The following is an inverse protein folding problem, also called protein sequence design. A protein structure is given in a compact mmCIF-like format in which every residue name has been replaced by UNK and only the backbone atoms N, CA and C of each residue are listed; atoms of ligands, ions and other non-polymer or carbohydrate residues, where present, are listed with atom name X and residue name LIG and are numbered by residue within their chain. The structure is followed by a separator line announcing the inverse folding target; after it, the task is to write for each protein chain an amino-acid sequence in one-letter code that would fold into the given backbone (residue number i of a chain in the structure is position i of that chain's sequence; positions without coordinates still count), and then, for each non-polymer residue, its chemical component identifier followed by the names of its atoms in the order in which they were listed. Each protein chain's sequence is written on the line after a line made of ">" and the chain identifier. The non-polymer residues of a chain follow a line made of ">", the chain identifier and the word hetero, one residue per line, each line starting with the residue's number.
data_IF_230726440125
#
_entry.id   IF_230726440125
#
_cell.length_a   1.000
_cell.length_b   1.000
_cell.length_c   1.000
_cell.angle_alpha   90.00
_cell.angle_beta   90.00
_cell.angle_gamma   90.00
#
_symmetry.space_group_name_H-M   'P 1'
#
loop_
_entity.id
_entity.type
_entity.pdbx_description
1 polymer ?
#
# COMPACT_ATOMS: atom_id res chain seq x y z
N UNK A 1 42.28 20.92 4.54
CA UNK A 1 41.67 19.57 4.22
C UNK A 1 40.49 19.24 2.68
N UNK A 2 40.72 18.79 1.83
CA UNK A 2 39.99 19.11 0.53
C UNK A 2 38.93 17.85 0.80
N UNK A 3 37.19 18.05 0.62
CA UNK A 3 36.45 17.28 -0.11
C UNK A 3 36.38 15.84 0.36
N UNK A 4 35.21 15.67 1.09
CA UNK A 4 34.48 14.13 0.22
C UNK A 4 32.86 14.32 0.07
N UNK A 5 32.83 13.94 -0.96
CA UNK A 5 31.62 13.72 -2.29
C UNK A 5 31.09 12.50 -1.54
N UNK A 6 29.87 12.93 -0.93
CA UNK A 6 29.47 11.47 -0.40
C UNK A 6 28.04 11.23 -1.34
N UNK A 7 27.55 12.06 -2.29
CA UNK A 7 26.51 11.82 -2.87
C UNK A 7 27.49 11.47 -4.35
N UNK A 8 27.96 10.70 -4.47
CA UNK A 8 28.40 9.87 -5.75
C UNK A 8 27.45 8.48 -5.64
N UNK A 9 26.50 9.02 -6.64
CA UNK A 9 25.27 7.55 -6.78
C UNK A 9 26.19 6.76 -7.85
N UNK A 10 27.39 6.38 -7.88
CA UNK A 10 28.18 5.99 -8.62
C UNK A 10 29.01 4.59 -7.50
N UNK A 11 28.64 4.21 -6.41
CA UNK A 11 28.93 3.19 -5.66
C UNK A 11 28.09 1.85 -5.70
N UNK A 12 28.80 1.00 -5.81
CA UNK A 12 28.24 -0.33 -6.39
C UNK A 12 27.13 -0.44 -5.65
N UNK A 13 27.57 -0.64 -3.80
CA UNK A 13 26.21 -0.79 -3.31
C UNK A 13 24.88 -0.09 -3.21
N UNK A 14 25.33 1.55 -3.79
CA UNK A 14 23.79 2.27 -3.93
C UNK A 14 23.33 1.89 -5.05
N UNK A 15 24.05 1.46 -6.18
CA UNK A 15 23.35 1.02 -7.64
C UNK A 15 22.41 -0.46 -7.20
N UNK A 16 23.32 -1.43 -6.55
CA UNK A 16 22.14 -2.47 -6.07
C UNK A 16 21.30 -2.41 -5.18
N UNK A 17 20.73 -1.33 -4.66
CA UNK A 17 20.38 -0.51 -3.45
C UNK A 17 18.74 0.05 -4.24
N UNK A 18 19.19 0.17 -5.98
CA UNK A 18 18.32 1.46 -6.72
C UNK A 18 17.31 0.27 -7.29
N UNK A 19 18.14 -1.55 -7.63
CA UNK A 19 16.91 -2.23 -7.71
C UNK A 19 16.08 -3.07 -6.92
N UNK A 20 16.15 -2.91 -5.57
CA UNK A 20 15.45 -2.91 -4.30
C UNK A 20 14.50 -2.33 -4.46
N UNK A 21 14.36 -0.63 -4.87
CA UNK A 21 12.83 -0.09 -4.54
C UNK A 21 12.09 -0.09 -5.29
N UNK A 22 10.83 0.14 -4.70
CA UNK A 22 9.59 -0.42 -5.59
C UNK A 22 9.24 0.50 -7.00
N UNK A 23 8.83 -0.09 -7.41
CA UNK A 23 8.19 0.88 -9.32
C UNK A 23 7.25 0.95 -8.99
N UNK A 24 6.33 2.43 -9.14
CA UNK A 24 4.78 2.00 -9.52
C UNK A 24 4.76 2.48 -10.67
N UNK A 25 3.07 2.53 -10.91
CA UNK A 25 3.04 1.91 -12.36
C UNK A 25 3.68 3.34 -13.27
N UNK A 26 3.69 3.49 -14.64
CA UNK A 26 3.84 4.13 -15.85
C UNK A 26 3.02 3.83 -16.80
N UNK A 27 2.23 3.30 -16.60
CA UNK A 27 0.94 2.73 -18.06
C UNK A 27 -0.17 2.24 -17.13
N UNK A 28 -1.36 2.77 -18.28
CA UNK A 28 -3.00 2.61 -17.74
C UNK A 28 -3.12 0.93 -17.66
N UNK A 29 -2.50 0.19 -18.37
CA UNK A 29 -2.75 -1.42 -18.53
C UNK A 29 -2.09 -1.96 -17.35
N UNK A 30 -0.91 -1.66 -16.65
CA UNK A 30 0.17 -1.98 -15.45
C UNK A 30 -1.35 -1.99 -14.62
N UNK A 31 -1.52 -3.27 -14.47
CA UNK A 31 -2.36 -4.31 -13.15
C UNK A 31 -1.29 -4.27 -11.85
N UNK A 32 -1.99 -3.63 -10.93
CA UNK A 32 -0.85 -3.74 -9.72
C UNK A 32 -1.62 -4.31 -8.79
N UNK A 33 -2.96 -5.25 -9.11
CA UNK A 33 -3.69 -5.98 -7.98
C UNK A 33 -2.85 -6.91 -6.96
N UNK A 34 -2.12 -7.63 -8.03
CA UNK A 34 -1.29 -8.88 -7.34
C UNK A 34 -0.29 -8.52 -6.34
N UNK A 35 0.50 -7.30 -7.22
CA UNK A 35 1.54 -6.75 -6.30
C UNK A 35 1.03 -5.70 -4.60
N UNK A 36 0.06 -4.92 -4.88
CA UNK A 36 -0.61 -4.31 -3.92
C UNK A 36 -1.10 -5.56 -3.04
N UNK A 37 -1.86 -7.05 -3.12
CA UNK A 37 -1.94 -8.19 -2.23
C UNK A 37 -0.40 -9.05 -1.86
N UNK A 38 -0.11 -8.70 -2.79
CA UNK A 38 1.20 -9.82 -2.24
C UNK A 38 2.13 -9.04 -0.95
N UNK A 39 2.56 -7.28 -1.20
CA UNK A 39 2.86 -6.46 -0.52
C UNK A 39 1.81 -6.65 1.31
N UNK A 40 0.85 -6.47 0.96
CA UNK A 40 -0.54 -6.77 2.30
C UNK A 40 0.12 -8.13 2.62
N UNK A 41 -0.31 -9.53 2.13
CA UNK A 41 -0.12 -11.07 2.52
C UNK A 41 1.24 -10.70 2.95
N UNK A 42 2.81 -10.56 2.75
CA UNK A 42 3.94 -10.48 3.52
C UNK A 42 4.01 -9.40 4.40
N UNK A 43 3.13 -8.50 4.49
CA UNK A 43 3.18 -7.78 6.36
C UNK A 43 2.32 -8.14 7.18
N UNK A 44 0.97 -9.06 6.52
CA UNK A 44 0.35 -10.00 7.69
C UNK A 44 1.40 -11.12 7.83
N UNK A 45 1.97 -11.79 7.73
CA UNK A 45 2.85 -13.09 7.82
C UNK A 45 3.74 -12.94 8.21
N UNK A 46 4.62 -11.40 8.13
CA UNK A 46 5.83 -10.77 8.92
C UNK A 46 5.25 -10.59 10.49
N UNK A 47 4.31 -9.52 10.03
CA UNK A 47 3.34 -9.77 11.67
C UNK A 47 3.43 -10.78 12.16
N UNK A 48 3.29 -11.67 11.97
CA UNK A 48 2.87 -13.34 12.45
C UNK A 48 3.82 -13.68 12.75
N UNK A 49 5.04 -13.50 12.33
CA UNK A 49 6.29 -14.10 12.82
C UNK A 49 7.38 -12.88 13.53
N UNK A 50 6.50 -12.04 14.46
CA UNK A 50 7.22 -10.76 15.03
C UNK A 50 8.19 -10.41 14.40
N UNK A 51 8.74 -10.42 13.59
CA UNK A 51 9.95 -9.46 12.71
C UNK A 51 9.78 -8.01 12.42
N UNK A 52 9.75 -7.18 13.61
CA UNK A 52 9.47 -5.78 13.51
C UNK A 52 10.25 -5.34 12.34
N UNK A 53 11.43 -5.06 11.98
CA UNK A 53 12.43 -4.51 11.06
C UNK A 53 11.81 -4.66 9.57
N UNK A 54 11.54 -6.20 9.05
CA UNK A 54 10.67 -6.09 8.08
C UNK A 54 9.18 -5.83 7.37
N UNK A 55 8.67 -5.81 8.79
CA UNK A 55 7.37 -5.52 8.86
C UNK A 55 7.33 -3.94 8.53
N UNK A 56 8.56 -3.18 9.44
CA UNK A 56 8.73 -1.79 8.77
C UNK A 56 8.56 -1.21 7.46
N UNK A 57 10.38 -2.36 6.95
CA UNK A 57 10.41 -2.24 5.44
C UNK A 57 9.28 -2.23 4.44
N UNK A 58 8.34 -3.05 4.77
CA UNK A 58 7.14 -4.18 3.60
C UNK A 58 6.72 -2.64 3.38
N UNK A 59 6.27 -2.12 4.87
CA UNK A 59 5.03 -0.71 4.72
C UNK A 59 5.85 0.20 4.23
N UNK A 60 6.86 0.41 4.22
CA UNK A 60 7.50 1.69 4.16
C UNK A 60 7.79 1.65 2.35
N UNK A 61 8.03 0.03 1.46
CA UNK A 61 7.47 -0.02 0.20
C UNK A 61 6.83 0.04 -0.59
N UNK A 62 5.48 -0.21 0.39
CA UNK A 62 4.10 -0.57 -0.05
C UNK A 62 3.79 1.12 0.23
N UNK A 63 3.71 2.07 0.78
CA UNK A 63 3.97 3.10 0.65
C UNK A 63 4.71 4.01 -0.26
N UNK A 64 5.69 3.83 -0.98
CA UNK A 64 6.34 4.39 -1.81
C UNK A 64 5.56 3.74 -3.15
N UNK A 65 4.99 2.63 -3.19
CA UNK A 65 4.12 2.00 -4.44
C UNK A 65 2.64 3.10 -4.18
N UNK A 66 2.66 2.88 -3.21
CA UNK A 66 1.06 3.58 -3.35
C UNK A 66 1.53 5.49 -3.64
N UNK A 67 2.59 6.00 -2.91
CA UNK A 67 2.30 7.23 -3.35
C UNK A 67 2.93 7.51 -4.36
N UNK A 68 3.64 6.57 -5.23
CA UNK A 68 3.61 6.88 -6.26
C UNK A 68 2.51 5.99 -7.91
N UNK A 69 1.19 5.07 -7.35
CA UNK A 69 0.57 4.90 -7.75
C UNK A 69 -0.11 6.28 -8.51
N UNK A 70 -0.03 6.44 -10.35
CA UNK A 70 -1.01 7.38 -10.43
C UNK A 70 -2.20 6.56 -11.02
N UNK A 71 -3.59 6.68 -10.28
CA UNK A 71 -4.48 6.17 -10.24
C UNK A 71 -5.43 6.65 -11.08
N UNK A 72 -5.68 5.69 -12.42
CA UNK A 72 -6.11 5.63 -13.53
C UNK A 72 -7.52 5.10 -13.02
N UNK A 73 -8.49 5.66 -13.54
CA UNK A 73 -10.15 5.34 -13.59
C UNK A 73 -10.37 4.01 -13.76
N UNK A 74 -9.46 3.18 -15.18
CA UNK A 74 -9.40 1.38 -15.35
C UNK A 74 -8.58 1.23 -14.45
N UNK A 75 -8.23 1.53 -13.44
CA UNK A 75 -6.69 0.33 -12.57
C UNK A 75 -7.67 0.96 -11.10
N UNK A 76 -9.01 1.78 -10.67
CA UNK A 76 -9.50 1.97 -9.55
C UNK A 76 -9.83 0.46 -8.82
N UNK A 77 -10.10 -0.64 -9.73
CA UNK A 77 -10.94 -2.53 -9.34
C UNK A 77 -9.43 -1.94 -8.21
N UNK A 78 -8.11 -2.12 -9.20
CA UNK A 78 -7.03 -3.06 -8.01
C UNK A 78 -6.75 -2.37 -6.49
N UNK A 79 -7.24 -1.36 -5.93
CA UNK A 79 -7.40 -0.53 -4.78
C UNK A 79 -9.05 -0.82 -4.18
N UNK A 80 -10.21 -1.38 -4.98
CA UNK A 80 -11.21 -2.39 -4.33
C UNK A 80 -10.38 -3.53 -4.03
N UNK A 81 -9.50 -4.16 -4.61
CA UNK A 81 -9.77 -5.45 -4.55
C UNK A 81 -8.63 -5.85 -3.45
N UNK A 82 -7.40 -4.82 -3.14
CA UNK A 82 -6.90 -4.60 -2.00
C UNK A 82 -8.02 -4.11 -1.13
N UNK A 83 -8.84 -3.37 -0.91
CA UNK A 83 -9.91 -3.18 0.76
C UNK A 83 -10.47 -4.36 0.61
N UNK A 84 -11.27 -4.96 -0.12
CA UNK A 84 -11.80 -5.72 0.19
C UNK A 84 -11.15 -7.13 1.18
N UNK A 85 -9.64 -7.36 0.09
CA UNK A 85 -8.99 -7.83 0.86
C UNK A 85 -8.79 -7.97 2.31
N UNK A 86 -8.66 -6.69 2.77
CA UNK A 86 -8.26 -6.34 3.88
C UNK A 86 -9.38 -6.42 4.65
N UNK A 87 -10.49 -6.33 4.14
CA UNK A 87 -11.70 -6.21 5.53
C UNK A 87 -12.52 -7.32 5.34
N UNK A 88 -11.89 -8.52 4.48
CA UNK A 88 -12.97 -9.68 4.60
C UNK A 88 -12.32 -10.66 5.35
N UNK A 89 -11.03 -10.35 5.73
CA UNK A 89 -10.18 -10.98 6.75
C UNK A 89 -9.81 -10.39 8.16
N UNK A 90 -10.88 -10.31 8.81
CA UNK A 90 -10.67 -9.69 10.14
C UNK A 90 -9.57 -9.77 11.09
N UNK A 91 -9.18 -11.53 11.36
CA UNK A 91 -8.63 -12.32 11.83
C UNK A 91 -7.09 -11.40 11.68
N UNK A 92 -6.49 -10.71 10.92
CA UNK A 92 -5.10 -10.95 9.86
C UNK A 92 -4.38 -9.70 10.66
N UNK A 93 -5.49 -8.65 11.06
CA UNK A 93 -5.18 -7.60 11.75
C UNK A 93 -6.36 -6.52 12.79
N UNK A 94 -7.12 -7.72 13.34
CA UNK A 94 -8.38 -7.28 14.42
C UNK A 94 -7.94 -6.04 15.46
N UNK A 95 -8.49 -5.34 15.98
CA UNK A 95 -7.91 -4.40 16.69
C UNK A 95 -7.40 -4.80 17.66
N UNK A 96 -6.07 -4.22 17.85
CA UNK A 96 -5.09 -4.38 19.06
C UNK A 96 -6.17 -3.57 20.10
N UNK A 97 -6.60 -3.97 21.18
CA UNK A 97 -7.39 -4.16 22.14
C UNK A 97 -7.56 -2.43 22.22
N UNK A 98 -7.39 -1.42 22.32
CA UNK A 98 -7.20 -0.41 21.81
C UNK A 98 -7.74 0.44 20.91
N UNK A 99 -8.88 0.10 19.88
CA UNK A 99 -9.68 0.21 19.02
C UNK A 99 -9.01 0.98 17.54
N UNK A 100 -7.16 1.27 17.66
CA UNK A 100 -6.61 1.94 16.92
C UNK A 100 -6.44 1.05 15.39
N UNK A 101 -7.21 1.91 14.59
CA UNK A 101 -6.43 1.57 13.35
C UNK A 101 -4.80 0.78 12.89
N UNK A 102 -4.78 -0.03 12.39
CA UNK A 102 -3.39 -0.66 12.07
C UNK A 102 -2.83 -0.04 11.20
N UNK A 103 -1.29 0.17 10.59
CA UNK A 103 -0.43 0.63 10.32
C UNK A 103 -0.40 0.59 8.67
N UNK A 104 -1.24 -0.14 8.31
CA UNK A 104 -1.39 -1.08 7.13
C UNK A 104 -2.61 -0.50 6.49
N UNK A 105 -3.86 -0.55 7.46
CA UNK A 105 -5.14 0.18 6.76
C UNK A 105 -4.73 1.78 7.47
N UNK A 106 -4.09 2.14 7.94
CA UNK A 106 -4.05 3.71 7.47
C UNK A 106 -3.20 4.06 6.81
N UNK A 107 -2.44 3.31 5.96
CA UNK A 107 -1.89 3.65 5.16
C UNK A 107 -3.08 3.84 3.51
N UNK A 108 -3.97 2.51 3.43
CA UNK A 108 -4.67 2.37 2.39
C UNK A 108 -5.75 3.47 2.72
N UNK A 109 -6.19 3.26 3.65
CA UNK A 109 -6.94 4.65 4.16
C UNK A 109 -6.92 6.24 3.66
N UNK A 110 -5.37 6.63 3.85
CA UNK A 110 -4.83 7.61 4.00
C UNK A 110 -4.55 7.47 2.24
N UNK A 111 -4.16 6.75 1.15
CA UNK A 111 -4.59 7.14 -0.09
C UNK A 111 -5.87 6.81 -0.65
N UNK A 112 -6.55 6.28 -0.65
CA UNK A 112 -7.99 6.71 -1.01
C UNK A 112 -8.61 7.77 -0.69
N UNK A 113 -8.51 8.35 0.47
CA UNK A 113 -8.58 10.02 1.07
C UNK A 113 -7.96 10.97 -0.26
N UNK A 114 -6.52 10.59 -0.46
CA UNK A 114 -6.30 10.98 -1.42
C UNK A 114 -6.41 10.94 -2.69
N UNK A 115 -7.05 10.13 -3.58
CA UNK A 115 -7.49 9.76 -4.92
C UNK A 115 -8.99 9.82 -4.84
N UNK A 116 -9.71 10.42 -3.67
CA UNK A 116 -10.87 10.34 -3.59
C UNK A 116 -11.96 10.76 -4.52
N UNK A 117 -11.31 12.00 -5.41
CA UNK A 117 -12.04 12.53 -6.83
C UNK A 117 -11.70 11.75 -7.70
N UNK A 118 -10.52 10.50 -7.81
CA UNK A 118 -10.95 9.68 -9.01
C UNK A 118 -12.02 8.20 -8.75
N UNK A 119 -11.57 7.84 -6.96
CA UNK A 119 -12.30 6.78 -6.49
C UNK A 119 -13.86 6.91 -6.74
N UNK A 120 -14.34 7.90 -6.34
CA UNK A 120 -15.87 8.56 -6.13
C UNK A 120 -16.41 7.77 -7.71
N UNK A 121 -15.54 8.23 -8.79
CA UNK A 121 -16.49 8.38 -10.04
C UNK A 121 -16.45 6.87 -10.56
N UNK A 122 -16.06 6.00 -9.79
CA UNK A 122 -16.23 4.71 -10.02
C UNK A 122 -16.90 3.62 -9.67
N UNK A 123 -18.24 3.41 -9.98
CA UNK A 123 -19.58 2.47 -9.66
C UNK A 123 -19.06 1.29 -8.64
N UNK A 124 -18.10 1.05 -9.56
CA UNK A 124 -17.84 -0.02 -8.58
C UNK A 124 -17.78 -0.31 -7.04
N UNK A 125 -16.81 1.01 -6.28
CA UNK A 125 -16.89 1.82 -5.52
C UNK A 125 -18.02 1.98 -4.77
N UNK A 126 -18.75 2.66 -5.21
CA UNK A 126 -19.89 3.02 -5.17
C UNK A 126 -20.89 2.25 -4.41
N UNK A 127 -20.89 1.18 -5.29
CA UNK A 127 -21.80 0.09 -4.96
C UNK A 127 -20.89 -0.89 -3.81
N UNK A 128 -20.20 -0.83 -3.48
CA UNK A 128 -19.05 -1.56 -2.54
C UNK A 128 -19.36 -0.60 -1.30
N UNK A 129 -19.38 0.64 -1.01
CA UNK A 129 -19.62 1.33 0.59
C UNK A 129 -21.61 1.29 0.44
N UNK A 130 -22.10 1.30 -0.81
CA UNK A 130 -23.38 0.90 -0.36
C UNK A 130 -23.62 -0.89 0.62
N UNK A 131 -22.39 -1.35 -0.02
CA UNK A 131 -22.83 -3.05 0.47
C UNK A 131 -22.79 -2.85 2.28
N UNK A 132 -22.01 -1.80 2.49
CA UNK A 132 -21.30 -1.63 3.89
C UNK A 132 -20.21 -2.45 4.63
N UNK A 133 -20.55 -2.37 5.76
CA UNK A 133 -19.41 -3.06 6.41
C UNK A 133 -18.43 -2.84 7.13
N UNK A 134 -17.31 -3.45 7.70
CA UNK A 134 -16.13 -2.97 8.50
C UNK A 134 -15.55 -1.71 8.18
N UNK A 135 -15.64 -1.68 7.20
CA UNK A 135 -14.26 -1.17 6.42
C UNK A 135 -15.49 0.67 6.19
N UNK A 136 -16.90 0.85 6.16
CA UNK A 136 -16.88 2.04 5.82
C UNK A 136 -17.41 3.17 7.25
N UNK A 137 -16.80 2.53 8.22
CA UNK A 137 -16.35 3.11 9.71
C UNK A 137 -15.05 3.45 9.77
N UNK A 138 -14.56 3.45 8.46
CA UNK A 138 -12.82 4.06 8.45
C UNK A 138 -12.67 4.85 7.53
N UNK A 139 -13.88 5.86 6.84
CA UNK A 139 -14.32 6.91 5.65
C UNK A 139 -15.12 7.79 6.42
#
# INVERSE_FOLDING_TARGET
>A
FNSQNYLNNSNPKALILQHFEPKPNTAINQNFTLVLLAYTQLYYFIYLCLIVLLKVLTLNKLYKILIGFHLYITRVGDIIKLMRYMYLNPDLLDRSNNRTLNNLRILVVKYILYEIDIIRKCDEFVKYIEEGGKFVRDF
#
